data_IF_766038443549
#
_entry.id   IF_766038443549
#
_cell.length_a   1.000
_cell.length_b   1.000
_cell.length_c   1.000
_cell.angle_alpha   90.00
_cell.angle_beta   90.00
_cell.angle_gamma   90.00
#
_symmetry.space_group_name_H-M   'P 1'
#
loop_
_entity.id
_entity.type
_entity.pdbx_description
1 polymer ?
#
# COMPACT_ATOMS: atom_id res chain seq x y z
N UNK A 1 23.40 -20.61 11.15
CA UNK A 1 23.43 -19.32 10.61
C UNK A 1 22.46 -18.39 10.70
N UNK A 2 23.30 -16.96 10.60
CA UNK A 2 22.15 -15.72 11.09
C UNK A 2 21.30 -15.40 10.05
N UNK A 3 20.69 -15.05 10.79
CA UNK A 3 19.92 -13.93 9.76
C UNK A 3 20.34 -12.80 9.50
N UNK A 4 20.44 -12.52 7.85
CA UNK A 4 21.04 -11.33 7.11
C UNK A 4 19.63 -10.32 7.57
N UNK A 5 18.80 -10.08 8.46
CA UNK A 5 17.89 -9.06 8.40
C UNK A 5 17.79 -8.30 9.72
N UNK A 6 18.85 -8.44 10.54
CA UNK A 6 18.92 -7.27 12.08
C UNK A 6 19.65 -6.23 11.20
N UNK A 7 18.51 -5.06 11.50
CA UNK A 7 18.59 -3.72 11.68
C UNK A 7 18.54 -3.04 12.82
N UNK A 8 19.55 -2.25 13.33
CA UNK A 8 19.47 -1.82 14.61
C UNK A 8 19.02 -0.78 14.76
N UNK A 9 17.83 -0.06 14.21
CA UNK A 9 17.50 1.06 14.37
C UNK A 9 15.86 1.22 14.01
N UNK A 10 15.41 0.09 14.22
CA UNK A 10 13.92 0.21 14.12
C UNK A 10 13.29 0.28 15.75
N UNK A 11 13.38 1.56 16.40
CA UNK A 11 12.84 1.76 17.51
C UNK A 11 11.53 3.04 18.09
N UNK A 12 11.40 3.85 16.69
CA UNK A 12 9.95 4.32 17.00
C UNK A 12 9.21 4.14 16.01
N UNK A 13 7.85 3.93 17.07
CA UNK A 13 6.93 3.30 16.32
C UNK A 13 6.32 4.96 15.69
N UNK A 14 6.29 5.53 14.61
CA UNK A 14 5.74 6.54 13.98
C UNK A 14 4.38 6.42 13.91
N UNK A 15 3.50 7.51 14.13
CA UNK A 15 1.83 7.33 14.01
C UNK A 15 1.52 8.20 12.93
N UNK A 16 0.92 7.64 11.88
CA UNK A 16 0.24 8.27 11.10
C UNK A 16 -1.82 8.55 10.88
N UNK A 17 -2.22 9.64 11.19
CA UNK A 17 -3.47 9.69 11.43
C UNK A 17 -3.88 10.77 9.87
N UNK A 18 -5.05 10.73 9.43
CA UNK A 18 -5.76 11.55 8.92
C UNK A 18 -7.33 11.89 9.40
N UNK A 19 -7.39 13.59 9.97
CA UNK A 19 -8.75 13.87 10.59
C UNK A 19 -9.37 14.61 10.06
N UNK A 20 -10.45 14.47 9.85
CA UNK A 20 -11.42 14.76 8.85
C UNK A 20 -11.22 15.84 7.69
N UNK A 21 -10.34 14.41 6.71
CA UNK A 21 -10.16 15.01 5.44
C UNK A 21 -11.08 15.25 4.31
N UNK A 22 -11.00 16.17 4.00
CA UNK A 22 -12.14 16.26 2.34
C UNK A 22 -10.76 17.07 1.86
N UNK A 23 -10.89 16.15 0.52
CA UNK A 23 -9.91 15.67 -0.52
C UNK A 23 -10.83 16.37 -1.99
N UNK A 24 -10.51 17.31 -2.69
CA UNK A 24 -10.51 17.65 -3.81
C UNK A 24 -9.57 17.10 -5.43
N UNK A 25 -10.00 16.48 -6.04
CA UNK A 25 -9.11 16.45 -7.61
C UNK A 25 -9.98 17.43 -8.42
N UNK A 26 -9.32 17.94 -9.05
CA UNK A 26 -9.71 18.67 -10.32
C UNK A 26 -11.32 19.35 -10.08
N UNK A 27 -10.94 20.05 -8.82
CA UNK A 27 -12.56 21.08 -9.05
C UNK A 27 -13.53 20.10 -8.12
N UNK A 28 -13.49 18.56 -8.21
CA UNK A 28 -14.77 17.78 -7.67
C UNK A 28 -14.04 17.13 -6.66
N UNK A 29 -15.06 17.20 -5.33
CA UNK A 29 -15.04 16.25 -3.96
C UNK A 29 -14.88 14.99 -4.36
N UNK A 30 -13.45 14.29 -4.08
CA UNK A 30 -13.56 12.99 -4.22
C UNK A 30 -13.95 11.86 -2.56
N UNK A 31 -13.27 12.95 -1.46
CA UNK A 31 -13.89 12.64 -0.29
C UNK A 31 -14.42 13.88 0.45
N UNK A 32 -15.28 13.55 1.06
CA UNK A 32 -15.67 14.48 1.82
C UNK A 32 -15.76 14.70 3.61
N UNK A 33 -15.46 13.62 4.03
CA UNK A 33 -14.65 13.44 5.59
C UNK A 33 -14.69 12.51 5.55
N UNK A 34 -12.94 11.72 6.11
CA UNK A 34 -12.87 10.73 6.32
C UNK A 34 -10.96 10.69 7.24
N UNK A 35 -11.81 9.95 8.20
CA UNK A 35 -10.56 10.05 9.26
C UNK A 35 -10.28 8.50 9.57
N UNK A 36 -8.92 8.23 9.48
CA UNK A 36 -8.28 7.13 9.81
C UNK A 36 -6.79 7.33 10.97
N UNK A 37 -6.50 6.90 11.81
CA UNK A 37 -5.48 6.08 12.63
C UNK A 37 -5.38 5.02 11.82
N UNK A 38 -3.65 5.51 11.45
CA UNK A 38 -3.32 3.84 11.36
C UNK A 38 -2.49 3.07 12.23
N UNK A 39 -3.05 1.87 12.94
CA UNK A 39 -2.18 1.69 14.50
C UNK A 39 -0.40 1.39 13.66
N UNK A 40 0.82 1.58 14.12
CA UNK A 40 1.97 1.33 14.19
C UNK A 40 2.20 -0.47 14.25
N UNK A 41 3.19 -0.76 13.03
CA UNK A 41 3.52 -2.17 12.93
C UNK A 41 2.38 -3.15 12.78
N UNK A 42 1.37 -2.31 12.11
CA UNK A 42 0.05 -2.99 11.16
C UNK A 42 0.18 -3.09 9.77
N UNK A 43 -0.24 -4.16 8.88
CA UNK A 43 -1.01 -4.58 7.55
C UNK A 43 -2.09 -3.81 7.59
N UNK A 44 -2.82 -3.17 7.05
CA UNK A 44 -3.87 -2.12 6.34
C UNK A 44 -3.82 -2.09 4.54
N UNK A 45 -5.52 -2.78 4.36
CA UNK A 45 -5.92 -2.86 3.06
C UNK A 45 -6.95 -1.19 3.03
N UNK A 46 -6.78 -0.73 2.13
CA UNK A 46 -7.90 0.37 1.63
C UNK A 46 -8.82 -0.16 0.41
N UNK A 47 -10.08 -0.91 0.05
CA UNK A 47 -10.56 -1.83 -0.04
C UNK A 47 -11.62 -0.74 -1.10
N UNK A 48 -12.41 -1.23 -1.55
CA UNK A 48 -13.33 -0.26 -2.32
C UNK A 48 -13.42 -0.23 -4.35
N UNK A 49 -14.79 0.10 -5.15
CA UNK A 49 -14.90 0.14 -6.11
C UNK A 49 -13.96 1.05 -7.37
N UNK A 50 -13.78 1.08 -8.11
CA UNK A 50 -13.04 2.30 -8.72
C UNK A 50 -13.50 3.51 -8.78
N UNK A 51 -12.35 4.64 -8.13
CA UNK A 51 -13.01 6.00 -8.56
C UNK A 51 -13.40 6.20 -7.03
N UNK A 52 -13.66 5.50 -6.31
CA UNK A 52 -14.34 5.49 -5.08
C UNK A 52 -13.52 6.49 -3.97
N UNK A 53 -11.86 7.25 -4.24
CA UNK A 53 -10.86 7.80 -4.02
C UNK A 53 -10.18 7.13 -3.22
N UNK A 54 -9.69 5.84 -3.32
CA UNK A 54 -8.38 4.84 -2.08
C UNK A 54 -6.89 5.96 -2.55
N UNK A 55 -6.98 6.22 -4.16
CA UNK A 55 -5.48 6.23 -4.32
C UNK A 55 -5.32 7.98 -4.07
N UNK A 56 -6.47 8.63 -4.44
CA UNK A 56 -6.67 9.90 -3.43
C UNK A 56 -6.18 10.17 -2.00
N UNK A 57 -7.00 9.43 -1.55
CA UNK A 57 -6.60 9.30 0.05
C UNK A 57 -5.16 8.87 0.44
N UNK A 58 -5.13 7.83 -0.26
CA UNK A 58 -3.25 7.49 -0.08
C UNK A 58 -2.27 8.13 -0.80
N UNK A 59 -3.00 9.21 -1.44
CA UNK A 59 -1.90 10.29 -1.95
C UNK A 59 -1.95 11.57 -0.82
N UNK A 60 -2.80 12.19 -0.28
CA UNK A 60 -3.07 12.30 0.77
C UNK A 60 -2.59 12.40 1.81
N UNK A 61 -2.05 11.15 2.64
CA UNK A 61 -1.56 10.45 3.59
C UNK A 61 -0.15 10.41 3.44
N UNK A 62 0.42 10.46 2.13
CA UNK A 62 1.68 10.64 1.43
C UNK A 62 2.48 12.38 1.58
N UNK A 63 1.20 12.96 1.82
CA UNK A 63 1.61 14.29 1.82
C UNK A 63 1.61 14.77 -0.23
N UNK A 64 1.50 14.01 -0.91
CA UNK A 64 1.03 14.54 -1.97
C UNK A 64 0.31 15.10 -2.54
N UNK A 65 -0.97 15.04 -1.69
CA UNK A 65 -2.33 15.78 -2.10
C UNK A 65 -2.37 16.91 -1.06
N UNK A 66 -2.60 18.08 -1.18
CA UNK A 66 -3.32 18.71 -0.01
C UNK A 66 -4.58 18.88 0.16
N UNK A 67 -5.06 18.23 1.43
CA UNK A 67 -6.70 18.26 1.76
C UNK A 67 -7.27 19.60 1.90
N UNK A 68 -8.44 20.01 1.25
CA UNK A 68 -9.18 21.42 1.11
C UNK A 68 -9.48 21.08 2.76
N UNK A 69 -9.56 20.44 3.17
CA UNK A 69 -10.00 20.74 4.89
C UNK A 69 -9.40 19.37 5.89
N UNK A 70 -9.41 19.50 6.92
CA UNK A 70 -8.72 18.47 7.71
C UNK A 70 -7.33 18.32 7.47
N UNK A 71 -6.73 17.44 8.22
CA UNK A 71 -5.10 17.33 8.32
C UNK A 71 -4.85 15.97 8.69
N UNK A 72 -3.40 15.48 7.91
CA UNK A 72 -2.81 14.20 8.20
C UNK A 72 -1.66 14.40 9.04
N UNK A 73 -1.71 14.01 10.00
CA UNK A 73 -0.25 14.10 11.36
C UNK A 73 0.40 13.19 10.97
N UNK A 74 1.86 13.68 11.21
CA UNK A 74 2.83 12.17 11.33
C UNK A 74 3.20 12.94 12.76
N UNK A 75 3.00 11.60 13.98
CA UNK A 75 3.72 11.79 15.07
C UNK A 75 2.92 13.04 15.43
N UNK A 76 1.90 13.60 15.81
CA UNK A 76 0.95 14.61 16.16
C UNK A 76 1.04 15.95 15.55
N UNK A 77 2.01 16.22 14.49
CA UNK A 77 2.26 17.18 14.19
C UNK A 77 1.89 17.22 12.29
N UNK A 78 1.15 17.96 11.79
CA UNK A 78 0.80 18.55 10.86
C UNK A 78 1.90 18.24 9.99
N UNK A 79 1.84 17.09 8.86
CA UNK A 79 2.56 16.61 8.40
C UNK A 79 3.42 17.36 7.01
N UNK A 80 2.15 18.85 6.50
CA UNK A 80 2.81 19.83 6.00
C UNK A 80 3.85 20.71 6.36
N UNK A 81 3.98 20.50 8.19
CA UNK A 81 5.23 21.22 8.75
C UNK A 81 6.37 20.96 9.03
N UNK A 82 5.96 19.96 8.36
CA UNK A 82 7.25 18.76 9.15
C UNK A 82 8.22 19.04 7.48
N UNK A 83 10.00 19.03 7.51
CA UNK A 83 10.70 19.33 5.98
C UNK A 83 9.74 18.12 5.43
N UNK A 84 9.99 18.11 4.19
CA UNK A 84 9.92 17.09 2.88
C UNK A 84 10.96 15.92 3.10
N UNK A 85 12.54 15.94 3.21
CA UNK A 85 13.12 14.69 3.58
C UNK A 85 13.05 14.28 4.75
N UNK A 86 12.67 14.83 6.08
CA UNK A 86 12.10 14.08 7.41
C UNK A 86 10.87 13.18 6.94
N UNK A 87 10.39 13.55 6.17
CA UNK A 87 8.80 12.60 5.99
C UNK A 87 9.22 11.88 5.25
N UNK A 88 10.32 11.96 4.21
CA UNK A 88 10.60 10.90 3.07
C UNK A 88 11.60 10.27 3.61
N UNK A 89 11.93 10.58 4.83
CA UNK A 89 12.37 9.46 5.66
C UNK A 89 11.90 8.26 6.90
N UNK A 90 10.77 8.72 6.86
CA UNK A 90 9.46 7.75 7.86
C UNK A 90 8.68 6.92 6.45
N UNK A 91 8.40 7.73 5.62
CA UNK A 91 7.08 7.30 4.78
C UNK A 91 7.87 7.15 3.13
N UNK A 92 7.44 5.91 2.45
CA UNK A 92 7.44 5.39 1.48
C UNK A 92 6.40 5.71 1.19
N UNK A 93 6.02 6.24 -0.30
CA UNK A 93 4.75 5.93 -1.32
C UNK A 93 5.07 5.67 -2.68
N UNK A 94 4.08 3.84 -2.89
CA UNK A 94 4.61 3.30 -4.03
C UNK A 94 2.88 4.21 -4.49
N UNK A 95 3.30 5.17 -5.80
CA UNK A 95 2.33 5.04 -6.68
C UNK A 95 1.82 4.21 -7.56
N UNK A 96 0.35 4.05 -7.46
CA UNK A 96 -0.09 3.43 -8.98
C UNK A 96 0.74 3.30 -10.43
N UNK A 97 1.00 4.40 -10.90
CA UNK A 97 1.66 4.21 -12.25
C UNK A 97 3.21 5.13 -12.12
N UNK A 98 4.21 4.68 -11.64
CA UNK A 98 5.24 5.81 -10.93
C UNK A 98 5.97 5.66 -12.83
N UNK A 99 6.59 6.74 -13.02
CA UNK A 99 7.60 7.20 -14.25
C UNK A 99 8.79 7.21 -13.74
N UNK A 100 10.15 6.97 -14.95
CA UNK A 100 11.07 6.83 -14.64
C UNK A 100 11.59 7.98 -16.12
N UNK A 101 13.21 8.19 -16.25
CA UNK A 101 13.30 8.46 -17.51
C UNK A 101 14.02 7.23 -18.18
N UNK A 102 13.54 7.38 -19.67
CA UNK A 102 14.15 6.34 -20.58
C UNK A 102 15.88 5.81 -20.36
N UNK A 103 15.84 4.38 -20.21
CA UNK A 103 17.24 4.12 -20.37
C UNK A 103 17.75 4.12 -19.21
N UNK A 104 16.97 4.43 -18.10
CA UNK A 104 17.95 4.10 -16.67
C UNK A 104 17.53 2.92 -16.40
N UNK A 105 18.76 2.03 -15.31
CA UNK A 105 19.12 0.64 -15.13
C UNK A 105 17.84 0.58 -13.67
N UNK A 106 18.00 -0.47 -13.49
CA UNK A 106 17.32 -1.18 -12.41
C UNK A 106 18.30 -0.39 -11.27
N UNK A 107 19.57 -0.63 -11.08
CA UNK A 107 20.60 -0.61 -10.28
C UNK A 107 20.09 1.22 -9.67
N UNK A 108 20.46 1.71 -10.86
CA UNK A 108 19.89 3.40 -10.87
C UNK A 108 18.87 3.79 -10.06
N UNK A 109 17.34 3.17 -10.77
CA UNK A 109 16.44 3.74 -10.48
C UNK A 109 16.04 3.10 -8.79
N UNK A 110 16.74 1.70 -8.08
CA UNK A 110 16.04 1.55 -7.04
C UNK A 110 17.55 2.87 -5.60
N UNK A 111 18.22 2.59 -6.48
CA UNK A 111 19.12 4.24 -5.74
C UNK A 111 18.76 4.92 -5.54
N UNK A 112 17.85 5.44 -6.18
CA UNK A 112 17.06 6.65 -5.86
C UNK A 112 16.27 6.99 -4.55
N UNK A 113 15.83 5.48 -4.25
CA UNK A 113 15.15 5.35 -3.25
C UNK A 113 16.27 5.90 -1.99
N UNK A 114 17.35 5.92 -1.95
CA UNK A 114 18.35 6.62 -1.02
C UNK A 114 18.24 8.31 -1.10
N UNK A 115 17.76 9.20 -2.15
CA UNK A 115 18.08 10.20 -1.92
C UNK A 115 17.62 11.24 -0.41
N UNK A 116 15.91 10.40 -0.07
CA UNK A 116 15.76 10.96 1.25
C UNK A 116 17.38 11.27 2.23
N UNK A 117 18.25 10.50 2.38
CA UNK A 117 19.06 10.13 3.33
C UNK A 117 20.56 10.75 3.14
N UNK A 118 20.34 11.32 1.55
CA UNK A 118 21.73 12.77 1.46
C UNK A 118 21.88 13.63 1.52
N UNK A 119 22.29 14.59 2.24
CA UNK A 119 22.73 16.38 2.51
C UNK A 119 23.11 16.25 0.83
N UNK A 120 23.21 17.28 0.48
CA UNK A 120 23.08 18.12 -0.87
C UNK A 120 25.30 18.02 -1.35
N UNK A 121 25.81 17.59 -0.10
CA UNK A 121 27.29 17.35 -0.25
C UNK A 121 27.46 15.82 0.15
N UNK A 122 26.64 15.33 0.70
CA UNK A 122 27.38 13.85 0.98
C UNK A 122 27.53 12.87 -0.36
N UNK A 123 28.60 12.29 0.00
CA UNK A 123 28.83 11.09 -0.58
C UNK A 123 28.27 9.80 -0.70
N UNK A 124 28.12 9.42 -1.45
CA UNK A 124 27.32 7.78 -1.59
C UNK A 124 28.36 6.77 -0.46
N UNK A 125 27.08 5.74 0.18
CA UNK A 125 28.21 5.51 1.64
C UNK A 125 27.61 4.12 1.11
N UNK A 126 28.47 3.09 1.94
CA UNK A 126 28.68 1.66 2.06
C UNK A 126 27.26 1.58 2.65
N UNK A 127 26.35 2.48 3.18
CA UNK A 127 25.03 2.05 4.20
C UNK A 127 24.35 1.88 2.59
N UNK A 128 24.22 3.43 1.82
CA UNK A 128 23.26 2.93 0.80
C UNK A 128 23.45 1.93 -0.25
N UNK A 129 24.96 1.44 -0.07
CA UNK A 129 25.05 0.05 -1.78
C UNK A 129 24.48 -1.16 -0.77
N UNK A 130 24.49 -0.99 0.20
CA UNK A 130 23.76 -2.58 1.09
C UNK A 130 22.37 -2.36 0.70
N UNK A 131 21.61 -1.10 0.75
CA UNK A 131 20.20 -1.32 1.51
C UNK A 131 20.17 -1.30 -0.35
N UNK A 132 20.75 -0.64 -1.52
CA UNK A 132 20.29 -0.87 -2.96
C UNK A 132 20.31 -2.67 -2.97
N UNK A 133 21.75 -3.10 -2.85
CA UNK A 133 21.89 -4.81 -2.61
C UNK A 133 20.80 -5.62 -2.35
N UNK A 134 20.23 -5.55 -1.00
CA UNK A 134 19.06 -5.59 -0.24
C UNK A 134 18.09 -5.49 -1.25
N UNK A 135 17.40 -4.11 -1.14
CA UNK A 135 16.11 -4.34 -2.05
C UNK A 135 16.02 -4.88 -3.44
N UNK A 136 17.44 -5.09 -3.91
CA UNK A 136 17.29 -6.01 -5.39
C UNK A 136 17.02 -7.15 -5.21
N UNK A 137 18.10 -8.10 -4.18
CA UNK A 137 17.90 -9.22 -3.52
C UNK A 137 16.26 -9.41 -3.09
N UNK A 138 15.65 -8.71 -2.19
CA UNK A 138 14.30 -8.96 -2.03
C UNK A 138 13.60 -9.26 -2.80
N UNK A 139 13.23 -8.23 -4.04
CA UNK A 139 12.41 -8.37 -5.33
C UNK A 139 13.18 -9.22 -6.16
N UNK A 140 14.08 -10.18 -5.86
CA UNK A 140 14.71 -11.45 -7.20
C UNK A 140 14.91 -10.03 -8.45
N UNK A 141 15.77 -9.27 -8.21
CA UNK A 141 16.89 -8.56 -9.37
C UNK A 141 17.67 -8.14 -9.41
N UNK A 142 18.71 -8.74 -8.47
CA UNK A 142 20.03 -8.64 -8.49
C UNK A 142 20.89 -9.08 -9.83
N UNK A 143 20.16 -10.16 -10.11
CA UNK A 143 20.87 -10.35 -11.71
C UNK A 143 20.34 -9.77 -12.80
N UNK A 144 19.33 -8.96 -12.79
CA UNK A 144 19.03 -8.08 -13.98
C UNK A 144 19.06 -6.67 -13.14
N UNK A 145 20.23 -6.34 -12.46
CA UNK A 145 20.53 -4.63 -11.98
C UNK A 145 20.71 -3.68 -12.50
N UNK A 146 21.69 -4.22 -14.14
CA UNK A 146 22.14 -3.61 -15.11
C UNK A 146 20.97 -3.28 -16.28
N UNK A 147 19.78 -4.05 -16.47
CA UNK A 147 18.94 -4.17 -16.93
C UNK A 147 18.67 -2.60 -17.13
N UNK A 148 18.33 -1.81 -18.22
CA UNK A 148 17.06 -0.48 -18.43
C UNK A 148 15.63 -0.83 -18.23
N UNK A 149 15.20 0.11 -17.56
CA UNK A 149 14.02 -0.21 -17.29
C UNK A 149 12.91 -0.87 -18.06
N UNK A 150 12.80 0.10 -19.40
CA UNK A 150 12.25 -0.12 -20.54
C UNK A 150 12.23 -1.27 -20.60
N UNK A 151 12.94 -2.31 -21.00
CA UNK A 151 13.09 -3.88 -21.53
C UNK A 151 12.63 -4.83 -20.56
N UNK A 152 12.30 -3.84 -19.53
CA UNK A 152 11.18 -4.82 -18.16
C UNK A 152 10.14 -5.61 -18.80
N UNK A 153 9.17 -6.49 -18.54
CA UNK A 153 7.74 -6.46 -18.14
C UNK A 153 7.15 -5.99 -17.17
N UNK A 154 5.79 -5.93 -17.71
CA UNK A 154 4.55 -5.59 -16.49
C UNK A 154 5.27 -5.49 -14.60
N UNK A 155 5.35 -7.00 -15.17
CA UNK A 155 5.77 -7.64 -12.81
C UNK A 155 7.39 -7.80 -13.29
N UNK A 156 8.24 -7.40 -13.72
CA UNK A 156 9.68 -7.25 -13.54
C UNK A 156 9.43 -5.34 -12.90
N UNK A 157 9.20 -4.67 -13.88
CA UNK A 157 8.93 -3.72 -13.61
C UNK A 157 8.50 -2.76 -12.13
N UNK A 158 7.03 -3.62 -12.06
CA UNK A 158 6.37 -3.23 -10.57
C UNK A 158 7.42 -3.50 -9.50
N UNK A 159 7.98 -5.00 -9.68
CA UNK A 159 8.78 -5.42 -8.79
C UNK A 159 10.26 -4.17 -8.27
N UNK A 160 10.75 -3.52 -9.73
CA UNK A 160 12.05 -2.72 -9.32
C UNK A 160 11.32 -1.64 -8.99
N UNK A 161 10.09 -0.92 -9.17
CA UNK A 161 9.30 -0.08 -8.05
C UNK A 161 9.20 -0.07 -6.59
N UNK A 162 9.05 -1.24 -6.10
CA UNK A 162 9.05 -2.25 -4.88
C UNK A 162 9.81 -2.02 -4.28
N UNK A 163 11.46 -2.43 -5.25
CA UNK A 163 13.03 -2.10 -4.44
C UNK A 163 13.39 -0.99 -4.53
N UNK A 164 12.48 0.45 -5.28
CA UNK A 164 13.01 1.39 -5.04
C UNK A 164 12.33 1.88 -3.83
N UNK A 165 11.20 1.75 -3.24
CA UNK A 165 10.52 2.15 -2.04
C UNK A 165 11.15 1.12 -1.15
N UNK A 166 11.37 0.10 -0.89
CA UNK A 166 12.34 -0.88 -0.17
C UNK A 166 13.95 -0.27 0.68
N UNK A 167 14.13 0.03 -0.67
CA UNK A 167 15.61 0.87 -0.25
C UNK A 167 15.42 1.98 0.63
N UNK A 168 14.73 2.71 0.02
CA UNK A 168 14.32 4.32 0.87
C UNK A 168 14.50 3.68 2.73
N UNK A 169 13.63 2.59 3.27
CA UNK A 169 14.05 1.76 4.66
C UNK A 169 13.10 2.66 5.69
N UNK A 170 12.18 2.92 5.00
CA UNK A 170 11.13 3.86 5.68
C UNK A 170 10.91 3.02 6.95
N UNK A 171 9.72 3.43 8.14
CA UNK A 171 9.03 3.22 8.79
C UNK A 171 7.35 2.68 8.23
N UNK A 172 7.13 3.74 7.64
CA UNK A 172 5.85 3.54 6.88
C UNK A 172 5.93 3.28 5.54
N UNK A 173 5.03 2.54 4.95
CA UNK A 173 5.28 2.29 3.68
C UNK A 173 3.79 2.55 3.16
N UNK A 174 3.42 3.06 2.06
CA UNK A 174 1.95 3.69 1.37
C UNK A 174 2.01 2.94 0.44
N UNK A 175 1.23 1.94 -0.36
CA UNK A 175 1.38 1.04 -1.73
C UNK A 175 -0.10 1.24 -2.81
N UNK A 176 0.17 1.77 -3.56
CA UNK A 176 -1.22 2.23 -4.05
C UNK A 176 -1.20 1.39 -5.33
N UNK A 177 -1.35 -0.09 -5.50
CA UNK A 177 -2.04 -1.42 -6.02
C UNK A 177 -0.83 -1.93 -6.43
N UNK A 178 0.15 -2.51 -5.22
CA UNK A 178 1.20 -3.09 -5.72
C UNK A 178 2.08 -3.90 -5.86
N UNK A 179 0.24 -5.09 -6.35
CA UNK A 179 -0.08 -6.00 -7.20
C UNK A 179 -0.84 -5.80 -8.11
N UNK A 180 -0.92 -4.97 -8.83
CA UNK A 180 -1.70 -4.56 -10.54
C UNK A 180 -0.26 -5.29 -12.00
N UNK A 181 -0.77 -5.73 -12.51
CA UNK A 181 0.38 -6.38 -13.54
C UNK A 181 1.13 -7.61 -13.07
N UNK A 182 0.96 -8.00 -11.98
CA UNK A 182 1.25 -9.70 -11.32
C UNK A 182 0.58 -10.43 -11.49
N UNK A 183 1.17 -11.50 -12.18
CA UNK A 183 0.61 -13.00 -12.01
C UNK A 183 0.49 -13.54 -10.89
N UNK A 184 -0.19 -14.51 -10.15
CA UNK A 184 -0.90 -14.99 -8.94
C UNK A 184 0.39 -15.03 -8.42
N UNK A 185 1.42 -16.20 -8.84
CA UNK A 185 2.68 -16.20 -7.92
C UNK A 185 3.15 -15.23 -7.60
N UNK A 186 3.71 -14.06 -8.26
CA UNK A 186 4.18 -12.59 -8.08
C UNK A 186 3.56 -11.69 -7.11
N UNK A 187 2.10 -12.12 -7.17
CA UNK A 187 1.69 -11.56 -6.33
C UNK A 187 2.03 -11.70 -4.86
N UNK A 188 1.53 -13.40 -4.77
CA UNK A 188 1.94 -13.73 -3.21
C UNK A 188 2.80 -13.53 -2.88
N UNK A 189 4.27 -13.45 -3.85
CA UNK A 189 5.55 -13.35 -3.08
C UNK A 189 5.90 -11.65 -2.87
N UNK A 190 5.14 -10.90 -3.67
CA UNK A 190 5.43 -9.88 -2.97
C UNK A 190 4.53 -9.16 -1.49
N UNK A 191 3.26 -9.94 -1.47
CA UNK A 191 2.56 -9.51 0.03
C UNK A 191 3.17 -10.50 0.99
N UNK A 192 3.70 -11.93 0.41
CA UNK A 192 4.87 -12.47 1.76
C UNK A 192 6.27 -11.68 1.71
N UNK A 193 6.19 -10.78 1.04
CA UNK A 193 7.65 -9.84 1.49
C UNK A 193 6.87 -8.90 2.30
N UNK A 194 6.11 -8.35 1.86
CA UNK A 194 5.15 -7.08 3.10
C UNK A 194 5.40 -7.60 4.19
N UNK A 195 4.79 -8.84 4.55
CA UNK A 195 4.16 -9.60 5.53
C UNK A 195 5.30 -9.34 6.43
N UNK A 196 6.53 -10.24 5.74
CA UNK A 196 7.79 -10.48 6.62
C UNK A 196 8.20 -9.32 7.09
N UNK A 197 8.65 -8.30 5.94
CA UNK A 197 9.05 -6.92 6.75
C UNK A 197 8.01 -6.28 7.97
N UNK A 198 6.79 -6.38 7.81
CA UNK A 198 5.93 -5.74 8.98
C UNK A 198 6.18 -6.94 10.36
N UNK A 199 5.73 -8.35 9.63
CA UNK A 199 6.76 -8.98 11.28
C UNK A 199 7.84 -9.09 11.77
N UNK A 200 9.24 -8.96 11.04
CA UNK A 200 9.93 -8.83 11.42
C UNK A 200 11.07 -7.68 11.92
N UNK A 201 10.73 -6.75 11.23
CA UNK A 201 11.34 -5.41 11.17
C UNK A 201 10.09 -4.40 11.56
N UNK A 202 8.70 -4.71 12.23
CA UNK A 202 7.83 -3.54 12.11
C UNK A 202 7.47 -2.64 11.27
N UNK A 203 7.94 -2.91 9.83
CA UNK A 203 7.30 -1.98 9.27
C UNK A 203 5.71 -1.75 9.49
N UNK A 204 4.94 -0.60 9.30
CA UNK A 204 3.86 -0.09 9.11
C UNK A 204 3.06 0.04 7.60
N UNK A 205 2.76 -1.27 7.12
CA UNK A 205 2.28 -1.14 5.63
C UNK A 205 0.70 -0.86 5.42
N UNK A 206 0.36 0.09 4.53
CA UNK A 206 -1.02 0.37 3.89
C UNK A 206 -1.03 -0.06 2.17
N UNK A 207 -1.73 -0.90 1.84
CA UNK A 207 -2.05 -1.12 0.85
C UNK A 207 -3.56 -0.66 0.20
N UNK A 208 -3.29 -0.30 -1.11
CA UNK A 208 -4.88 -0.31 -1.87
C UNK A 208 -4.68 -1.67 -2.53
N UNK A 209 -5.22 -2.53 -2.57
CA UNK A 209 -5.88 -3.75 -3.12
C UNK A 209 -7.14 -3.64 -3.92
N UNK A 210 -7.10 -4.94 -4.84
CA UNK A 210 -8.86 -5.23 -5.82
C UNK A 210 -8.87 -6.05 -5.47
N UNK A 211 -7.70 -6.68 -4.87
CA UNK A 211 -8.45 -8.37 -4.59
C UNK A 211 -8.81 -8.46 -2.78
N UNK A 212 -10.30 -8.86 -2.88
CA UNK A 212 -10.96 -8.88 -1.63
C UNK A 212 -10.12 -10.07 -0.76
N UNK A 213 -9.96 -11.44 -1.12
CA UNK A 213 -9.70 -12.55 -0.54
C UNK A 213 -8.23 -11.92 0.16
N UNK A 214 -7.32 -11.69 -0.75
CA UNK A 214 -5.96 -10.95 -0.50
C UNK A 214 -6.02 -10.28 0.55
N UNK A 215 -6.41 -9.05 0.25
CA UNK A 215 -6.78 -7.89 1.40
C UNK A 215 -7.42 -8.72 2.74
N UNK A 216 -8.21 -9.55 2.43
CA UNK A 216 -8.61 -10.45 4.22
C UNK A 216 -7.32 -11.15 4.74
N UNK A 217 -6.70 -12.00 3.42
CA UNK A 217 -5.36 -12.89 4.20
C UNK A 217 -4.29 -12.25 4.71
N UNK A 218 -4.17 -11.00 3.97
CA UNK A 218 -2.92 -10.18 4.34
C UNK A 218 -2.92 -9.09 5.66
N UNK A 219 -4.16 -8.78 5.70
CA UNK A 219 -4.52 -6.96 6.33
C UNK A 219 -4.92 -7.67 8.09
N UNK A 220 -3.75 -6.91 9.02
CA UNK A 220 -4.46 -6.66 10.56
C UNK A 220 -6.25 -5.79 10.31
N UNK A 221 -5.82 -5.63 9.55
CA UNK A 221 -7.42 -4.04 9.30
C UNK A 221 -7.85 -3.78 7.64
N UNK A 222 -9.16 -3.51 8.02
CA UNK A 222 -9.45 -3.14 6.47
C UNK A 222 -10.55 -1.77 6.39
N UNK A 223 -9.84 -1.06 6.02
CA UNK A 223 -10.60 0.33 5.58
C UNK A 223 -11.57 0.08 4.31
N UNK A 224 -12.81 -0.24 4.33
CA UNK A 224 -13.67 0.32 2.81
C UNK A 224 -14.39 1.42 2.64
N UNK A 225 -14.16 1.83 1.09
CA UNK A 225 -14.90 3.33 0.88
C UNK A 225 -15.73 3.06 0.16
N UNK A 226 -16.69 4.01 -0.33
CA UNK A 226 -17.72 3.90 -1.45
C UNK A 226 -18.42 5.24 -1.37
N UNK A 227 -17.85 5.76 -2.77
CA UNK A 227 -18.41 7.11 -3.23
C UNK A 227 -17.61 8.31 -2.12
N UNK A 228 -16.54 7.99 -1.55
CA UNK A 228 -15.87 8.65 -1.20
C UNK A 228 -15.80 8.80 0.37
N UNK A 229 -16.79 7.82 1.05
CA UNK A 229 -16.54 7.41 2.23
C UNK A 229 -16.37 6.77 3.02
N UNK A 230 -16.40 6.62 4.08
CA UNK A 230 -15.23 5.11 4.50
C UNK A 230 -17.09 4.16 4.80
N UNK A 231 -17.41 3.28 4.75
CA UNK A 231 -18.51 2.32 4.68
C UNK A 231 -17.69 1.50 6.15
N UNK A 232 -16.92 0.98 6.22
CA UNK A 232 -16.39 -0.06 7.27
C UNK A 232 -15.01 0.48 7.54
N UNK A 233 -14.53 -0.24 8.53
CA UNK A 233 -12.91 -0.06 9.53
C UNK A 233 -13.24 -1.08 10.38
N UNK A 234 -12.24 -2.44 10.21
CA UNK A 234 -12.15 -2.96 11.39
C UNK A 234 -11.39 -4.14 10.84
N UNK A 235 -11.25 -5.32 12.08
CA UNK A 235 -10.59 -6.80 11.15
C UNK A 235 -11.54 -7.30 9.94
N UNK A 236 -10.11 -8.20 9.51
CA UNK A 236 -10.69 -8.48 8.16
C UNK A 236 -12.03 -9.21 8.56
N UNK A 237 -12.21 -10.46 9.61
CA UNK A 237 -13.36 -10.91 10.24
C UNK A 237 -14.82 -9.92 9.97
N UNK A 238 -14.52 -8.98 10.74
CA UNK A 238 -15.78 -7.88 10.99
C UNK A 238 -15.96 -6.89 9.46
N UNK A 239 -15.02 -6.61 8.90
CA UNK A 239 -14.90 -6.01 7.64
C UNK A 239 -15.87 -7.23 6.46
N UNK A 240 -15.41 -8.29 6.22
CA UNK A 240 -15.23 -8.98 4.95
C UNK A 240 -16.98 -10.16 5.26
N UNK A 241 -17.74 -9.13 5.31
CA UNK A 241 -19.23 -10.03 5.34
C UNK A 241 -19.97 -9.54 3.62
N UNK A 242 -20.61 -11.05 3.98
CA UNK A 242 -21.79 -10.42 2.04
C UNK A 242 -22.48 -9.24 2.28
N UNK A 243 -22.97 -8.43 3.21
CA UNK A 243 -23.25 -7.78 3.39
C UNK A 243 -22.94 -6.11 2.85
N UNK A 244 -21.55 -6.33 3.31
CA UNK A 244 -20.56 -5.14 3.08
C UNK A 244 -20.41 -5.12 1.42
N UNK A 245 -19.85 -6.38 1.22
CA UNK A 245 -19.73 -7.01 -0.85
C UNK A 245 -20.94 -6.24 -1.34
N UNK A 246 -22.10 -6.55 -0.57
CA UNK A 246 -23.20 -6.44 -1.51
C UNK A 246 -23.02 -4.93 -1.59
N UNK A 247 -22.66 -4.13 -0.19
CA UNK A 247 -23.25 -2.62 0.00
C UNK A 247 -21.81 -1.77 -1.03
N UNK A 248 -20.83 -2.23 -0.91
CA UNK A 248 -19.74 -1.50 -1.50
C UNK A 248 -19.37 -1.72 -3.17
N UNK A 249 -19.63 -2.96 -3.50
CA UNK A 249 -19.12 -4.04 -4.67
C UNK A 249 -20.54 -4.15 -5.75
N UNK A 250 -21.55 -4.08 -5.26
CA UNK A 250 -22.88 -3.95 -5.47
C UNK A 250 -23.09 -5.12 -6.24
N UNK A 251 -21.88 -6.31 -5.71
CA UNK A 251 -22.47 -7.74 -5.92
C UNK A 251 -23.03 -8.70 -4.67
N UNK A 252 -23.54 -9.64 -5.51
CA UNK A 252 -23.98 -11.02 -4.21
C UNK A 252 -22.62 -11.93 -4.14
N UNK A 253 -22.32 -12.21 -2.72
CA UNK A 253 -21.65 -13.12 -2.94
C UNK A 253 -21.83 -14.01 -1.63
N UNK A 254 -20.76 -15.06 -1.11
CA UNK A 254 -20.94 -15.60 -0.30
C UNK A 254 -19.20 -15.68 0.16
N UNK A 255 -19.49 -15.54 1.55
CA UNK A 255 -18.29 -15.36 2.82
C UNK A 255 -17.94 -16.71 3.19
N UNK A 256 -17.39 -17.67 3.22
CA UNK A 256 -16.89 -18.51 4.11
C UNK A 256 -15.50 -18.71 4.53
N UNK A 257 -14.93 -19.35 5.64
CA UNK A 257 -13.86 -18.91 6.15
C UNK A 257 -13.01 -19.97 5.66
N UNK A 258 -11.92 -19.69 5.46
CA UNK A 258 -10.74 -20.43 4.68
C UNK A 258 -9.67 -21.47 5.41
N UNK A 259 -10.43 -22.41 5.68
CA UNK A 259 -9.45 -23.15 6.45
C UNK A 259 -7.97 -23.42 6.76
N UNK A 260 -7.45 -23.31 5.41
CA UNK A 260 -6.21 -23.33 5.80
C UNK A 260 -5.28 -21.71 6.31
N UNK A 261 -6.28 -20.45 6.14
CA UNK A 261 -6.08 -19.59 6.51
C UNK A 261 -6.30 -18.82 7.61
N UNK A 262 -7.61 -19.43 7.76
CA UNK A 262 -8.62 -18.89 9.05
C UNK A 262 -9.14 -17.29 8.90
N UNK A 263 -9.04 -17.18 7.41
CA UNK A 263 -9.23 -15.83 7.27
C UNK A 263 -10.76 -15.80 6.10
N UNK A 264 -11.66 -15.06 6.10
CA UNK A 264 -12.85 -14.48 5.54
C UNK A 264 -12.08 -14.86 3.63
N UNK A 265 -12.53 -15.98 3.13
CA UNK A 265 -13.06 -16.14 1.34
C UNK A 265 -14.18 -15.28 0.71
N UNK A 266 -13.87 -14.66 -0.07
CA UNK A 266 -15.20 -14.24 -0.77
C UNK A 266 -15.06 -14.67 -2.30
N UNK A 267 -16.57 -15.05 -2.35
CA UNK A 267 -16.90 -16.10 -3.38
C UNK A 267 -18.08 -15.17 -3.94
N UNK A 268 -17.67 -14.61 -5.10
CA UNK A 268 -18.85 -13.15 -5.99
C UNK A 268 -19.51 -14.64 -6.45
N UNK A 269 -21.50 -14.28 -6.34
CA UNK A 269 -22.11 -14.73 -7.19
C UNK A 269 -22.68 -14.78 -8.53
N UNK A 270 -23.09 -15.47 -9.73
CA UNK A 270 -23.68 -14.91 -10.79
C UNK A 270 -24.23 -13.79 -10.89
N UNK A 271 -23.67 -12.51 -11.61
CA UNK A 271 -24.86 -11.55 -11.64
C UNK A 271 -26.34 -11.61 -11.87
N UNK A 272 -26.32 -12.93 -12.54
CA UNK A 272 -28.12 -13.05 -12.97
C UNK A 272 -28.82 -13.43 -11.51
N UNK A 273 -27.77 -13.73 -10.58
CA UNK A 273 -28.72 -13.97 -9.14
C UNK A 273 -29.13 -12.64 -8.20
N UNK A 274 -28.81 -11.77 -8.72
CA UNK A 274 -29.42 -10.37 -7.85
C UNK A 274 -31.08 -10.65 -8.47
N UNK A 275 -31.27 -10.91 -9.62
CA UNK A 275 -32.50 -10.33 -10.19
C UNK A 275 -33.40 -11.78 -9.38
N UNK A 276 -33.11 -12.39 -8.72
CA UNK A 276 -33.98 -13.57 -8.76
C UNK A 276 -34.74 -13.41 -6.93
N UNK A 277 -33.81 -12.36 -6.28
CA UNK A 277 -34.19 -12.27 -5.07
C UNK A 277 -35.05 -10.97 -4.88
N UNK A 278 -35.39 -10.31 -5.97
CA UNK A 278 -36.26 -8.75 -5.67
C UNK A 278 -37.92 -9.04 -6.32
N UNK A 279 -38.38 -11.03 -6.67
CA UNK A 279 -39.36 -11.46 -7.02
C UNK A 279 -39.89 -11.90 -6.05
N UNK A 280 -40.16 -11.81 -4.45
CA UNK A 280 -41.23 -11.96 -3.63
C UNK A 280 -42.76 -11.90 -4.44
N UNK A 281 -43.23 -12.57 -4.47
CA UNK A 281 -44.91 -12.67 -4.94
C UNK A 281 -45.81 -11.92 -3.83
N UNK A 282 -46.86 -11.59 -4.18
CA UNK A 282 -47.89 -10.93 -3.08
C UNK A 282 -48.66 -11.87 -2.72
#
# INVERSE_FOLDING_TARGET
MTSPLAHDSWSSAHKLTASHLRLTYGGRTVIEDLSLGIPPHTMGSIIGPNGCGKSTFLKAMARILKPASGAVMLDGEPITSIPTRKVATILGLLPQNPSAPAGITIADLVARGRYPHHHFIERWTTKDEKAVERALALTGLTDMAGCPIDRLSGGQRQRAWIALTLAQQTDILLLDEPTTYLDIAYQLEVLDLLSTLNRQEGVTVVMVLHDLNMAARYSDWILAIKDGKRVALGAPDEVMTESLVTEVFDIASTVVKDESTGTPLMTPAPLHSLEAHSVRPR
#
